data_IF_165816419059
#
_entry.id   IF_165816419059
#
_cell.length_a   1.000
_cell.length_b   1.000
_cell.length_c   1.000
_cell.angle_alpha   90.00
_cell.angle_beta   90.00
_cell.angle_gamma   90.00
#
_symmetry.space_group_name_H-M   'P 1'
#
loop_
_entity.id
_entity.type
_entity.pdbx_description
1 polymer ?
#
# COMPACT_ATOMS: atom_id res chain seq x y z
N UNK A 1 4.25 -18.05 5.74
CA UNK A 1 4.20 -16.49 5.25
C UNK A 1 5.33 -16.05 5.23
N UNK A 2 5.80 -15.74 4.05
CA UNK A 2 7.05 -15.28 3.63
C UNK A 2 7.63 -13.75 3.71
N UNK A 3 5.90 -12.92 4.39
CA UNK A 3 5.76 -11.67 3.76
C UNK A 3 4.80 -11.37 3.27
N UNK A 4 4.44 -10.07 3.05
CA UNK A 4 3.91 -9.34 1.76
C UNK A 4 4.53 -8.48 0.75
N UNK A 5 3.65 -8.82 0.05
CA UNK A 5 3.35 -8.03 -1.30
C UNK A 5 2.70 -6.90 -1.38
N UNK A 6 2.83 -5.72 -1.43
CA UNK A 6 2.14 -4.45 -1.39
C UNK A 6 1.73 -3.54 -2.57
N UNK A 7 0.74 -3.68 -2.80
CA UNK A 7 0.45 -2.55 -3.93
C UNK A 7 -0.45 -1.42 -3.48
N UNK A 8 0.26 -0.12 -4.03
CA UNK A 8 -0.73 1.10 -3.55
C UNK A 8 -1.36 1.49 -5.11
N UNK A 9 -2.58 1.63 -4.92
CA UNK A 9 -2.94 2.31 -6.21
C UNK A 9 -4.23 3.45 -5.98
N UNK A 10 -3.78 4.06 -7.15
CA UNK A 10 -4.94 5.54 -7.16
C UNK A 10 -6.24 5.11 -7.68
N UNK A 11 -7.29 5.58 -6.79
CA UNK A 11 -8.92 5.38 -6.90
C UNK A 11 -9.29 4.00 -5.92
N UNK A 12 -10.54 4.28 -6.03
CA UNK A 12 -11.30 3.27 -5.04
C UNK A 12 -11.49 1.52 -5.59
N UNK A 13 -11.49 0.75 -4.15
CA UNK A 13 -11.60 -0.43 -4.90
C UNK A 13 -12.25 -0.76 -6.04
N UNK A 14 -13.63 -0.42 -6.26
CA UNK A 14 -14.73 -0.29 -6.88
C UNK A 14 -13.90 -0.20 -8.40
N UNK A 15 -13.10 1.07 -8.71
CA UNK A 15 -12.62 1.48 -9.73
C UNK A 15 -11.62 0.37 -10.41
N UNK A 16 -10.82 0.56 -8.87
CA UNK A 16 -9.54 -1.10 -9.48
C UNK A 16 -10.03 -1.96 -9.72
N UNK A 17 -11.23 -2.55 -9.30
CA UNK A 17 -11.97 -3.93 -9.98
C UNK A 17 -12.33 -4.13 -10.77
N UNK A 18 -13.32 -2.72 -11.56
CA UNK A 18 -13.58 -2.98 -13.00
C UNK A 18 -12.43 -2.43 -14.21
N UNK A 19 -11.20 -2.13 -13.38
CA UNK A 19 -9.93 -1.16 -14.45
C UNK A 19 -9.34 -2.61 -15.38
N UNK A 20 -9.02 -1.99 -16.50
CA UNK A 20 -8.13 -2.92 -16.94
C UNK A 20 -6.67 -2.52 -16.83
N UNK A 21 -5.69 -4.14 -17.19
CA UNK A 21 -4.59 -4.29 -16.96
C UNK A 21 -3.90 -3.05 -17.38
N UNK A 22 -3.96 -2.72 -18.05
CA UNK A 22 -3.12 -1.19 -18.30
C UNK A 22 -3.49 0.27 -17.30
N UNK A 23 -5.00 -0.05 -17.43
CA UNK A 23 -5.15 1.26 -16.50
C UNK A 23 -5.06 0.98 -15.09
N UNK A 24 -4.94 0.03 -14.66
CA UNK A 24 -4.13 -0.33 -13.03
C UNK A 24 -2.78 -0.13 -12.99
N UNK A 25 -2.06 -0.68 -14.23
CA UNK A 25 -0.66 -0.05 -14.53
C UNK A 25 -0.49 1.21 -14.12
N UNK A 26 -1.37 2.46 -14.82
CA UNK A 26 -0.99 3.57 -15.20
C UNK A 26 -1.48 4.28 -13.48
N UNK A 27 -2.69 3.81 -13.05
CA UNK A 27 -2.77 4.18 -11.85
C UNK A 27 -1.85 3.35 -10.35
N UNK A 28 -1.01 2.88 -9.98
CA UNK A 28 -0.45 2.19 -9.56
C UNK A 28 0.91 3.46 -9.14
N UNK A 29 0.65 3.57 -7.73
CA UNK A 29 1.54 4.56 -7.18
C UNK A 29 2.84 3.99 -6.53
N UNK A 30 2.97 3.07 -6.12
CA UNK A 30 3.93 1.90 -5.36
C UNK A 30 3.51 0.42 -5.62
N UNK A 31 4.80 -0.11 -5.42
CA UNK A 31 4.65 -1.51 -4.95
C UNK A 31 5.88 -2.26 -4.51
N UNK A 32 6.02 -2.92 -3.65
CA UNK A 32 6.91 -3.47 -2.82
C UNK A 32 6.93 -5.34 -1.73
N UNK A 33 7.83 -5.47 -1.48
CA UNK A 33 7.76 -6.80 -0.95
C UNK A 33 8.09 -6.57 0.61
N UNK A 34 7.54 -6.96 1.54
CA UNK A 34 8.48 -6.93 2.86
C UNK A 34 7.75 -7.83 3.87
N UNK A 35 8.57 -8.29 4.79
CA UNK A 35 8.66 -9.08 6.15
C UNK A 35 7.05 -9.34 6.51
N UNK A 36 6.82 -10.43 7.58
CA UNK A 36 5.72 -10.93 8.36
C UNK A 36 5.26 -9.65 8.82
N UNK A 37 6.13 -8.51 9.51
CA UNK A 37 5.30 -7.39 10.32
C UNK A 37 5.58 -6.36 9.09
N UNK A 38 5.17 -6.59 8.15
CA UNK A 38 5.39 -5.25 6.91
C UNK A 38 3.77 -4.27 7.19
N UNK A 39 2.80 -5.44 7.60
CA UNK A 39 1.49 -4.41 7.45
C UNK A 39 1.12 -3.44 8.83
N UNK A 40 2.12 -3.43 10.14
CA UNK A 40 1.96 -2.21 11.18
C UNK A 40 1.32 -1.24 10.64
N UNK A 41 2.12 -0.71 9.97
CA UNK A 41 2.22 0.71 9.33
C UNK A 41 0.61 0.86 9.01
N UNK A 42 -0.23 -0.14 8.39
CA UNK A 42 -1.19 -0.09 7.86
C UNK A 42 -2.15 -0.18 8.86
N UNK A 43 -1.99 -1.16 9.93
CA UNK A 43 -3.01 -1.35 11.17
C UNK A 43 -2.97 0.10 11.79
N UNK A 44 -1.97 0.42 12.29
CA UNK A 44 -1.75 1.55 12.97
C UNK A 44 -2.59 3.01 12.41
N UNK A 45 -2.81 3.15 10.88
CA UNK A 45 -3.83 4.14 10.03
C UNK A 45 -5.08 3.51 10.29
N UNK A 46 -5.10 2.08 10.57
CA UNK A 46 -6.80 1.51 10.62
C UNK A 46 -7.12 2.42 12.03
N UNK A 47 -6.07 1.93 13.06
CA UNK A 47 -6.51 2.26 14.38
C UNK A 47 -6.96 4.05 14.57
N UNK A 48 -5.90 4.76 14.16
CA UNK A 48 -6.17 6.00 13.66
C UNK A 48 -7.69 6.59 13.17
N UNK A 49 -8.34 5.76 12.45
CA UNK A 49 -9.23 6.18 11.78
C UNK A 49 -9.16 6.63 10.28
N UNK A 50 -7.79 6.83 9.78
CA UNK A 50 -7.42 7.16 8.63
C UNK A 50 -7.18 6.15 7.49
N UNK A 51 -7.32 4.79 7.89
CA UNK A 51 -7.52 3.81 6.93
C UNK A 51 -9.11 3.03 7.10
N UNK A 52 -9.34 2.73 6.28
CA UNK A 52 -10.60 1.21 6.59
C UNK A 52 -10.09 0.21 5.87
N UNK A 53 -10.36 -0.89 6.57
CA UNK A 53 -9.93 -2.40 5.95
C UNK A 53 -11.31 -2.89 5.64
N UNK A 54 -11.03 -2.96 4.39
CA UNK A 54 -12.64 -3.54 3.42
C UNK A 54 -12.94 -4.82 3.58
N UNK A 55 -11.47 -5.81 3.66
CA UNK A 55 -11.58 -7.35 3.47
C UNK A 55 -10.26 -7.70 4.36
N UNK A 56 -10.21 -8.72 5.50
CA UNK A 56 -9.31 -9.69 6.03
C UNK A 56 -9.43 -11.35 5.94
N UNK A 57 -10.28 -11.27 5.26
CA UNK A 57 -10.57 -13.01 5.40
C UNK A 57 -10.40 -13.24 4.21
N UNK A 58 -9.48 -13.42 3.07
CA UNK A 58 -8.67 -13.64 1.74
C UNK A 58 -7.99 -13.06 1.52
N UNK A 59 -6.98 -13.51 0.19
CA UNK A 59 -6.02 -12.85 -0.29
C UNK A 59 -6.76 -11.93 -1.63
N UNK A 60 -6.72 -10.67 -1.76
CA UNK A 60 -5.46 -9.47 -0.84
C UNK A 60 -6.40 -9.24 -0.03
N UNK A 61 -5.79 -9.15 1.26
CA UNK A 61 -6.03 -7.87 2.30
C UNK A 61 -5.97 -6.54 1.48
N UNK A 62 -7.09 -5.98 1.92
CA UNK A 62 -7.83 -4.65 1.05
C UNK A 62 -7.75 -3.62 2.23
N UNK A 63 -7.21 -2.50 2.17
CA UNK A 63 -7.42 -1.22 2.89
C UNK A 63 -7.93 0.01 1.54
N UNK A 64 -8.51 1.18 2.06
CA UNK A 64 -8.91 2.12 1.20
C UNK A 64 -8.36 3.14 2.56
N UNK A 65 -7.81 4.27 2.12
CA UNK A 65 -7.29 5.36 2.67
C UNK A 65 -6.53 6.83 1.84
N UNK A 66 -6.67 8.24 2.43
CA UNK A 66 -6.22 9.20 2.00
C UNK A 66 -5.00 9.21 1.01
N UNK A 67 -4.38 9.75 0.08
CA UNK A 67 -3.62 9.81 0.03
C UNK A 67 -2.91 10.95 0.71
N UNK A 68 -3.34 11.92 1.29
CA UNK A 68 -2.48 12.74 2.64
C UNK A 68 -2.19 12.03 4.05
N UNK A 69 -2.86 10.50 4.13
CA UNK A 69 -2.25 9.86 5.02
C UNK A 69 -1.10 8.68 4.71
N UNK A 70 -1.18 8.40 3.56
CA UNK A 70 -0.35 7.16 2.61
C UNK A 70 0.98 7.69 2.52
N UNK A 71 1.06 8.82 1.77
CA UNK A 71 2.07 9.01 0.64
C UNK A 71 3.22 9.62 1.53
N UNK A 72 2.78 10.51 2.35
CA UNK A 72 3.76 11.14 3.35
C UNK A 72 4.69 10.09 4.09
N UNK A 73 4.63 8.55 4.22
CA UNK A 73 4.72 7.73 4.75
C UNK A 73 6.31 7.61 3.95
N UNK A 74 6.04 7.58 2.67
CA UNK A 74 7.13 7.37 1.47
C UNK A 74 8.68 8.16 2.18
N UNK A 75 9.30 7.91 2.98
CA UNK A 75 10.48 9.07 3.42
C UNK A 75 11.27 8.47 2.52
N UNK A 76 12.43 9.55 2.14
CA UNK A 76 13.55 9.21 1.42
C UNK A 76 13.16 7.67 -0.17
N UNK A 77 12.06 8.13 -0.32
CA UNK A 77 12.24 7.12 -1.81
C UNK A 77 12.05 5.59 -1.06
N UNK A 78 11.51 5.28 0.10
CA UNK A 78 11.30 3.68 1.30
C UNK A 78 9.85 3.90 1.28
N UNK A 79 8.80 3.03 1.19
CA UNK A 79 8.26 2.52 1.46
C UNK A 79 7.77 2.49 2.88
N UNK A 80 6.52 2.41 3.24
CA UNK A 80 6.39 1.49 4.72
C UNK A 80 6.20 0.49 5.00
N UNK A 81 6.94 -0.01 6.26
CA UNK A 81 7.41 -1.33 6.40
C UNK A 81 8.74 -1.61 6.72
N UNK A 82 8.52 -2.38 8.03
CA UNK A 82 9.46 -2.49 8.87
C UNK A 82 10.75 -2.86 8.80
N UNK A 83 11.60 -1.49 9.18
CA UNK A 83 13.26 -1.40 9.05
C UNK A 83 13.62 -0.27 10.37
N UNK A 84 13.09 -1.43 11.44
CA UNK A 84 13.51 -0.58 12.84
C UNK A 84 13.72 -1.68 14.42
N UNK A 85 14.27 -2.17 14.09
CA UNK A 85 14.39 -2.89 15.33
C UNK A 85 13.94 -4.23 15.96
N UNK A 86 13.37 -5.10 15.25
CA UNK A 86 12.35 -6.18 15.65
C UNK A 86 12.27 -7.14 14.36
N UNK A 87 13.16 -7.92 14.19
CA UNK A 87 12.85 -9.49 13.24
C UNK A 87 12.77 -9.58 11.64
N UNK A 88 11.91 -8.12 11.28
CA UNK A 88 11.14 -8.21 9.93
C UNK A 88 11.98 -7.96 9.04
N UNK A 89 11.97 -8.41 7.54
CA UNK A 89 12.57 -7.77 6.54
C UNK A 89 12.53 -6.49 5.95
N UNK A 90 13.01 -5.08 6.28
CA UNK A 90 13.03 -4.59 5.59
C UNK A 90 12.49 -4.27 3.91
N UNK A 91 11.76 -3.70 3.30
CA UNK A 91 10.94 -3.35 1.72
C UNK A 91 12.32 -3.53 0.66
N UNK A 92 11.64 -4.52 0.31
CA UNK A 92 12.47 -4.85 -1.30
C UNK A 92 11.75 -5.05 -2.20
N UNK A 93 12.43 -5.49 -3.78
CA UNK A 93 11.54 -5.16 -4.92
C UNK A 93 10.73 -3.75 -4.62
N UNK A 94 11.07 -2.19 -4.21
CA UNK A 94 10.77 -1.05 -4.39
C UNK A 94 10.31 -0.71 -5.89
N UNK A 95 9.17 -0.69 -6.09
CA UNK A 95 9.22 0.04 -7.38
C UNK A 95 8.11 1.66 -6.78
N UNK A 96 8.48 2.71 -7.06
CA UNK A 96 7.89 3.77 -6.98
C UNK A 96 7.56 4.87 -8.38
N UNK A 97 6.64 4.90 -8.34
CA UNK A 97 6.28 6.02 -9.51
C UNK A 97 6.44 7.53 -8.75
N UNK A 98 7.31 8.27 -8.45
CA UNK A 98 7.59 9.74 -8.03
C UNK A 98 7.14 10.62 -8.90
N UNK A 99 6.65 10.75 -9.99
CA UNK A 99 6.29 11.66 -10.57
C UNK A 99 4.64 11.24 -10.67
N UNK A 100 3.82 10.29 -10.43
CA UNK A 100 2.68 9.85 -10.11
C UNK A 100 2.32 10.24 -8.47
N UNK A 101 2.96 9.98 -7.91
CA UNK A 101 3.17 10.13 -6.40
C UNK A 101 2.73 11.95 -6.23
N UNK A 102 4.14 12.92 -6.55
CA UNK A 102 3.60 13.86 -6.69
C UNK A 102 2.77 14.59 -7.21
N UNK A 103 2.01 14.24 -8.10
CA UNK A 103 0.42 14.44 -9.06
C UNK A 103 -0.21 14.20 -8.27
N UNK A 104 -0.57 13.15 -6.89
CA UNK A 104 -1.28 12.48 -6.35
C UNK A 104 -2.18 13.44 -5.56
N UNK A 105 -3.08 14.01 -5.78
CA UNK A 105 -4.01 15.04 -4.66
C UNK A 105 -3.97 14.46 -3.31
N UNK A 106 -4.02 15.23 -2.28
CA UNK A 106 -3.95 14.54 -0.72
C UNK A 106 -5.10 13.83 -0.79
N UNK A 107 -6.48 14.31 -1.03
CA UNK A 107 -7.66 13.58 -0.65
C UNK A 107 -8.69 12.84 -1.66
N UNK A 108 -7.22 12.42 -2.55
CA UNK A 108 -7.33 11.22 -3.19
C UNK A 108 -7.74 10.12 -2.35
N UNK A 109 -8.58 9.34 -2.82
CA UNK A 109 -8.77 7.86 -2.37
C UNK A 109 -7.59 7.34 -3.06
N UNK A 110 -7.12 5.99 -1.87
CA UNK A 110 -6.24 5.03 -2.59
C UNK A 110 -6.31 3.65 -2.22
N UNK A 111 -6.22 3.18 -2.87
CA UNK A 111 -6.78 1.31 -2.52
C UNK A 111 -5.24 0.61 -2.33
N UNK A 112 -5.00 -0.08 -1.22
CA UNK A 112 -3.77 -0.64 -0.76
C UNK A 112 -3.97 -2.24 -0.55
N UNK A 113 -3.73 -3.17 -1.63
CA UNK A 113 -3.52 -4.50 -1.54
C UNK A 113 -2.52 -4.80 -1.09
N UNK A 114 -2.67 -6.16 0.02
CA UNK A 114 -1.82 -6.61 0.30
C UNK A 114 -1.27 -7.96 -0.01
N UNK A 115 -0.88 -8.75 -0.64
CA UNK A 115 -0.65 -10.03 -0.94
C UNK A 115 0.20 -11.18 0.10
N UNK A 116 -0.42 -11.84 0.72
CA UNK A 116 0.39 -13.26 1.41
C UNK A 116 1.24 -13.68 0.23
N UNK A 117 2.47 -13.99 0.89
CA UNK A 117 3.51 -14.67 -0.08
C UNK A 117 4.20 -16.01 0.56
N UNK A 118 2.60 -16.73 1.25
CA UNK A 118 2.72 -18.16 1.84
C UNK A 118 2.33 -18.70 0.63
#
# INVERSE_FOLDING_TARGET
MLGWSITVWRGTPEERDRATPQDREAATLAYWHVGLYGLDWLTELVKAGRAEELWRSGYPSRYTALAGDVLPLFTDGTPPGSGGSGTGRAPFDVRLHPDRIAACPADQTLTVDAWDQS
#
